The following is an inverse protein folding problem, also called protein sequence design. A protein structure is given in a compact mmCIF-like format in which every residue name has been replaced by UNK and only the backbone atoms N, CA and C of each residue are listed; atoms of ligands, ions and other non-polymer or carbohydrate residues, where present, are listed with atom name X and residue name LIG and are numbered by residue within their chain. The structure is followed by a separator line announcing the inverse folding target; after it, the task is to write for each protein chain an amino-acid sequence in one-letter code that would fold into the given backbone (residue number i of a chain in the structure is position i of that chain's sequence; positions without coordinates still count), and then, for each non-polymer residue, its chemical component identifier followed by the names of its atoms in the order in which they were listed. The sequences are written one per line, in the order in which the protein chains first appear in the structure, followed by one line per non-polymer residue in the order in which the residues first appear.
data_IF_327016631477
#
_entry.id   IF_327016631477
#
_cell.length_a   1.000
_cell.length_b   1.000
_cell.length_c   1.000
_cell.angle_alpha   90.00
_cell.angle_beta   90.00
_cell.angle_gamma   90.00
#
_symmetry.space_group_name_H-M   'P 1'
#
loop_
_entity.id
_entity.type
_entity.pdbx_description
1 polymer ?
#
# COMPACT_ATOMS: atom_id res chain seq x y z
N UNK A 1 -15.97 -1.00 -6.15
CA UNK A 1 -15.43 -0.44 -4.56
C UNK A 1 -14.73 -1.67 -3.86
N UNK A 2 -14.34 -0.67 -2.75
CA UNK A 2 -13.50 -2.02 -1.67
C UNK A 2 -13.95 -2.37 -0.77
N UNK A 3 -14.10 -2.61 0.48
CA UNK A 3 -15.12 -3.78 1.46
C UNK A 3 -15.21 -2.88 2.68
N UNK A 4 -13.31 -1.91 2.82
CA UNK A 4 -12.99 -1.64 4.51
C UNK A 4 -12.40 -0.37 3.25
N UNK A 5 -11.69 0.74 4.15
CA UNK A 5 -10.31 1.40 3.89
C UNK A 5 -10.15 1.91 5.08
N UNK A 6 -8.74 1.90 5.43
CA UNK A 6 -8.01 2.69 6.54
C UNK A 6 -7.36 3.62 6.29
N UNK A 7 -6.66 4.34 7.08
CA UNK A 7 -5.69 5.53 7.00
C UNK A 7 -5.17 5.65 8.33
N UNK A 8 -3.64 5.43 8.12
CA UNK A 8 -2.85 5.84 8.98
C UNK A 8 -1.35 6.62 8.87
N UNK A 9 -1.09 7.86 10.14
CA UNK A 9 -0.59 8.48 9.93
C UNK A 9 0.91 8.59 10.98
N UNK A 10 2.09 8.34 10.81
CA UNK A 10 3.18 8.38 11.69
C UNK A 10 3.52 9.95 10.79
N UNK A 11 4.10 10.57 12.23
CA UNK A 11 4.91 12.01 11.92
C UNK A 11 5.65 12.03 13.28
N UNK A 12 6.59 12.23 12.80
CA UNK A 12 8.02 12.17 13.34
C UNK A 12 8.91 13.85 13.34
N UNK A 13 8.97 14.78 14.60
CA UNK A 13 9.63 16.23 14.56
C UNK A 13 10.25 16.14 15.19
N UNK A 14 11.77 17.29 15.45
CA UNK A 14 12.63 17.32 16.50
C UNK A 14 12.44 18.75 16.68
N UNK A 15 12.61 19.04 18.03
CA UNK A 15 11.53 20.53 18.80
C UNK A 15 13.70 20.93 19.03
N UNK A 16 13.32 22.47 19.01
CA UNK A 16 14.29 23.20 19.85
C UNK A 16 13.92 24.22 21.23
N UNK A 17 14.08 23.29 22.62
CA UNK A 17 13.68 23.56 23.72
C UNK A 17 12.65 23.56 23.75
N UNK A 18 11.20 23.65 22.54
CA UNK A 18 9.84 23.51 23.49
C UNK A 18 9.40 23.23 21.65
N UNK A 19 7.78 22.44 21.91
CA UNK A 19 7.13 22.40 20.99
C UNK A 19 6.54 23.13 19.77
N UNK A 20 7.00 24.74 19.69
CA UNK A 20 6.59 25.64 19.09
C UNK A 20 8.05 25.74 18.01
N UNK A 21 8.80 25.06 18.26
CA UNK A 21 10.05 25.67 17.36
C UNK A 21 10.79 24.08 17.11
N UNK A 22 10.23 24.14 15.84
CA UNK A 22 10.32 22.63 14.98
C UNK A 22 11.62 22.49 14.73
N UNK A 23 12.66 21.86 14.30
CA UNK A 23 14.01 21.76 13.79
C UNK A 23 13.86 21.01 12.46
N UNK A 24 12.92 20.60 12.50
CA UNK A 24 12.34 19.22 11.12
C UNK A 24 11.42 18.68 11.53
N UNK A 25 10.50 18.19 10.69
CA UNK A 25 9.09 16.73 10.41
C UNK A 25 9.40 16.65 9.37
N UNK A 26 8.88 15.06 9.54
CA UNK A 26 8.44 14.43 8.61
C UNK A 26 7.26 13.43 8.65
N UNK A 27 6.26 13.47 7.82
CA UNK A 27 5.21 12.27 7.68
C UNK A 27 5.81 11.08 6.92
N UNK A 28 5.54 9.55 7.60
CA UNK A 28 4.69 8.69 6.35
C UNK A 28 3.20 8.34 6.72
N UNK A 29 2.64 8.17 6.05
CA UNK A 29 0.96 7.59 5.60
C UNK A 29 1.23 6.26 5.20
N UNK A 30 0.32 5.84 5.40
CA UNK A 30 -0.57 4.61 5.01
C UNK A 30 -1.97 4.44 4.75
N UNK A 31 -2.52 4.03 3.56
CA UNK A 31 -4.16 3.79 3.32
C UNK A 31 -3.98 2.57 2.75
N UNK A 32 -4.89 1.91 3.35
CA UNK A 32 -5.14 0.28 3.34
C UNK A 32 -6.73 0.28 2.62
N UNK A 33 -6.69 -0.30 1.55
CA UNK A 33 -7.80 -0.69 0.37
C UNK A 33 -7.89 -1.98 0.18
N UNK A 34 -9.11 -2.80 1.34
CA UNK A 34 -9.39 -4.10 1.28
C UNK A 34 -10.59 -4.50 0.86
N UNK A 35 -10.68 -6.08 0.13
CA UNK A 35 -11.69 -6.05 -0.60
C UNK A 35 -11.68 -8.00 -0.34
N UNK A 36 -12.78 -8.37 -0.51
CA UNK A 36 -12.80 -9.68 -0.50
C UNK A 36 -13.63 -10.26 -1.94
N UNK A 37 -12.68 -11.07 -2.72
CA UNK A 37 -13.81 -11.63 -4.12
C UNK A 37 -13.66 -12.97 -4.00
N UNK A 38 -14.53 -13.61 -4.54
CA UNK A 38 -14.75 -15.15 -5.17
C UNK A 38 -13.40 -15.61 -5.94
N UNK A 39 -13.26 -14.41 -6.78
CA UNK A 39 -12.25 -15.35 -7.96
C UNK A 39 -11.32 -13.73 -8.23
N UNK A 40 -9.63 -14.03 -8.24
CA UNK A 40 -8.87 -12.90 -8.56
C UNK A 40 -8.38 -13.35 -10.15
N UNK A 41 -8.98 -12.18 -11.23
CA UNK A 41 -8.93 -12.69 -13.03
C UNK A 41 -7.37 -11.89 -12.92
N UNK A 42 -6.36 -11.88 -14.10
CA UNK A 42 -5.56 -10.93 -14.59
C UNK A 42 -6.17 -9.62 -15.38
N UNK A 43 -7.67 -9.98 -15.58
CA UNK A 43 -8.62 -8.48 -15.83
C UNK A 43 -8.81 -7.73 -14.64
N UNK A 44 -9.52 -8.40 -13.69
CA UNK A 44 -9.40 -7.80 -12.18
C UNK A 44 -8.58 -7.04 -11.80
N UNK A 45 -7.19 -7.81 -12.02
CA UNK A 45 -5.78 -7.01 -11.54
C UNK A 45 -5.39 -5.70 -12.54
N UNK A 46 -5.50 -6.20 -13.56
CA UNK A 46 -5.23 -4.84 -14.99
C UNK A 46 -5.95 -3.66 -14.74
N UNK A 47 -7.06 -3.94 -15.04
CA UNK A 47 -8.42 -3.46 -14.99
C UNK A 47 -8.87 -2.66 -13.89
N UNK A 48 -8.81 -3.09 -12.86
CA UNK A 48 -9.68 -2.29 -11.96
C UNK A 48 -8.78 -1.93 -10.25
N UNK A 49 -7.62 -2.56 -10.04
CA UNK A 49 -6.84 -3.29 -8.92
C UNK A 49 -5.33 -1.66 -9.07
N UNK A 50 -4.82 -2.39 -10.16
CA UNK A 50 -3.73 -1.41 -10.25
C UNK A 50 -4.08 0.31 -10.93
N UNK A 51 -4.76 0.13 -12.01
CA UNK A 51 -5.54 1.98 -11.61
C UNK A 51 -6.28 2.28 -11.00
N UNK A 52 -6.74 1.53 -10.21
CA UNK A 52 -7.17 2.18 -8.68
C UNK A 52 -5.77 2.67 -7.99
N UNK A 53 -4.98 1.74 -8.00
CA UNK A 53 -3.95 2.29 -7.35
C UNK A 53 -3.45 3.48 -7.60
N UNK A 54 -3.31 3.43 -8.87
CA UNK A 54 -2.46 4.70 -9.98
C UNK A 54 -3.35 5.70 -9.21
N UNK A 55 -4.76 5.56 -9.76
CA UNK A 55 -5.72 7.34 -9.09
C UNK A 55 -5.48 7.36 -7.51
N UNK A 56 -5.06 6.34 -6.89
CA UNK A 56 -5.12 6.62 -5.25
C UNK A 56 -3.59 7.19 -5.11
N UNK A 57 -2.96 6.96 -5.66
CA UNK A 57 -1.39 7.76 -5.58
C UNK A 57 -1.56 9.32 -6.15
N UNK A 58 -2.37 9.37 -7.39
CA UNK A 58 -2.46 10.77 -7.40
C UNK A 58 -3.72 11.54 -6.71
N UNK A 59 -4.62 11.51 -6.03
CA UNK A 59 -5.20 12.00 -5.77
C UNK A 59 -5.63 11.99 -4.14
N UNK A 60 -5.38 10.78 -3.28
CA UNK A 60 -5.48 10.76 -2.07
C UNK A 60 -4.02 11.32 -1.45
N UNK A 61 -2.85 11.00 -1.91
CA UNK A 61 -1.13 11.24 -1.38
C UNK A 61 -1.34 12.87 -1.26
N UNK A 62 -1.30 13.10 0.00
CA UNK A 62 -1.01 14.56 0.88
C UNK A 62 0.77 14.91 0.48
N UNK A 63 0.56 15.76 -0.31
CA UNK A 63 2.24 16.12 -0.90
C UNK A 63 2.61 17.66 -0.34
N UNK A 64 2.58 17.84 1.22
CA UNK A 64 2.44 18.73 1.98
C UNK A 64 4.41 18.57 2.20
N UNK A 65 5.06 20.09 2.46
CA UNK A 65 6.63 20.03 2.61
C UNK A 65 7.32 19.07 3.69
N UNK A 66 6.39 18.20 4.57
CA UNK A 66 6.70 17.11 5.65
C UNK A 66 6.44 15.72 5.12
N UNK A 67 5.93 15.88 4.02
CA UNK A 67 5.34 14.33 3.24
C UNK A 67 6.52 13.83 3.08
N UNK A 68 7.39 12.71 3.81
CA UNK A 68 8.54 11.83 3.35
C UNK A 68 7.91 10.43 2.53
N UNK A 69 7.01 9.89 2.81
CA UNK A 69 6.34 8.60 2.28
C UNK A 69 4.86 8.28 2.51
N UNK A 70 4.41 8.19 1.26
CA UNK A 70 2.72 6.99 1.20
C UNK A 70 2.98 5.87 0.99
N UNK A 71 2.30 5.02 1.75
CA UNK A 71 1.69 3.24 1.32
C UNK A 71 0.15 3.52 1.06
N UNK A 72 1.04 2.91 -0.42
CA UNK A 72 -0.89 2.11 -1.07
C UNK A 72 -1.21 1.24 -0.70
N UNK A 73 -1.74 0.48 0.65
CA UNK A 73 -2.10 -0.89 0.32
C UNK A 73 -3.31 -1.60 -0.01
N UNK A 74 -3.32 -2.36 -1.28
CA UNK A 74 -4.45 -3.48 -1.80
C UNK A 74 -3.98 -4.42 -1.24
N UNK A 75 -5.20 -4.72 0.12
CA UNK A 75 -5.15 -6.14 0.89
C UNK A 75 -6.17 -6.96 -0.07
N UNK A 76 -6.18 -8.24 -0.42
CA UNK A 76 -7.18 -8.84 -1.91
C UNK A 76 -7.33 -10.44 -0.68
N UNK A 77 -8.33 -10.36 -0.46
CA UNK A 77 -8.85 -12.14 -0.20
C UNK A 77 -9.51 -12.48 -1.04
N UNK A 78 -9.20 -14.20 -1.31
CA UNK A 78 -9.91 -14.41 -2.82
C UNK A 78 -9.60 -15.94 -2.08
N UNK A 79 -11.15 -16.27 -2.87
CA UNK A 79 -10.86 -18.11 -2.92
C UNK A 79 -10.43 -18.61 -3.79
N UNK A 80 -10.20 -18.34 -4.98
CA UNK A 80 -9.08 -18.75 -6.28
C UNK A 80 -8.03 -17.94 -7.10
N UNK A 81 -7.26 -18.26 -7.23
CA UNK A 81 -6.17 -16.90 -7.98
C UNK A 81 -5.97 -18.16 -9.18
N UNK A 82 -5.55 -17.93 -10.29
CA UNK A 82 -4.46 -18.55 -11.20
C UNK A 82 -3.05 -18.69 -10.80
N UNK A 83 -2.97 -19.56 -10.84
CA UNK A 83 -1.15 -19.62 -10.32
C UNK A 83 -0.05 -18.53 -10.92
N UNK A 84 -0.60 -18.05 -12.67
CA UNK A 84 0.23 -17.18 -13.38
C UNK A 84 0.08 -15.80 -12.92
N UNK A 85 -1.00 -15.44 -12.29
CA UNK A 85 -1.18 -14.41 -11.57
C UNK A 85 -0.11 -14.07 -9.87
N UNK A 86 -0.32 -15.59 -9.78
CA UNK A 86 0.86 -15.52 -8.29
C UNK A 86 2.08 -14.92 -8.41
N UNK A 87 2.58 -14.97 -9.47
CA UNK A 87 3.91 -15.03 -10.36
C UNK A 87 4.21 -13.71 -10.74
N UNK A 88 2.89 -12.96 -11.49
CA UNK A 88 2.86 -11.56 -11.69
C UNK A 88 2.90 -10.80 -11.08
N UNK A 89 1.97 -11.24 -9.59
CA UNK A 89 1.97 -10.30 -8.34
C UNK A 89 3.30 -9.75 -7.55
N UNK A 90 4.51 -10.48 -7.67
CA UNK A 90 5.35 -10.50 -6.70
C UNK A 90 6.29 -9.44 -7.98
N UNK A 91 6.18 -9.25 -9.00
CA UNK A 91 7.03 -8.74 -9.90
C UNK A 91 6.40 -7.58 -9.90
N UNK A 92 5.18 -6.94 -9.49
CA UNK A 92 4.69 -5.82 -9.94
C UNK A 92 5.37 -4.52 -8.72
N UNK A 93 5.47 -3.70 -9.29
CA UNK A 93 6.47 -2.30 -8.58
C UNK A 93 5.38 -1.21 -9.22
N UNK A 94 4.91 -0.30 -8.59
CA UNK A 94 4.72 1.03 -8.74
C UNK A 94 5.14 1.73 -7.85
N UNK A 95 6.07 2.86 -8.00
CA UNK A 95 6.17 4.03 -7.48
C UNK A 95 5.93 5.48 -7.89
N UNK A 96 5.41 6.54 -7.42
CA UNK A 96 5.49 7.82 -7.80
C UNK A 96 6.21 8.25 -6.86
N UNK A 97 6.91 8.99 -7.50
CA UNK A 97 7.80 9.88 -6.39
C UNK A 97 7.51 11.70 -7.08
N UNK A 98 7.58 12.38 -5.99
CA UNK A 98 6.66 14.07 -6.13
C UNK A 98 7.64 14.98 -6.06
N UNK A 99 7.19 16.38 -6.82
CA UNK A 99 8.45 17.21 -7.13
C UNK A 99 9.77 16.97 -7.65
N UNK A 100 9.97 15.36 -8.36
CA UNK A 100 11.12 15.62 -8.64
C UNK A 100 12.36 14.92 -7.21
N UNK A 101 11.16 13.88 -6.25
CA UNK A 101 11.54 13.14 -5.12
C UNK A 101 11.91 14.55 -3.95
N UNK A 102 11.52 15.27 -4.46
CA UNK A 102 11.64 17.13 -2.94
C UNK A 102 10.06 16.69 -1.88
N UNK A 103 9.36 16.34 -2.48
CA UNK A 103 7.95 15.92 -1.66
C UNK A 103 7.66 14.33 -1.62
N UNK A 104 8.78 13.62 -1.15
CA UNK A 104 8.66 12.23 -1.32
C UNK A 104 8.52 11.59 -2.44
N UNK A 105 7.55 10.33 -2.19
CA UNK A 105 7.33 8.81 -2.77
C UNK A 105 6.08 8.41 -2.21
N UNK A 106 5.63 7.90 -2.86
CA UNK A 106 4.47 6.88 -2.80
C UNK A 106 4.88 5.73 -3.50
N UNK A 107 4.61 4.60 -2.59
CA UNK A 107 4.34 3.05 -3.15
C UNK A 107 3.40 2.33 -3.50
N UNK A 108 3.06 1.12 -3.61
CA UNK A 108 1.88 0.14 -3.85
C UNK A 108 2.40 -1.53 -3.37
N UNK A 109 1.88 -1.06 -1.94
CA UNK A 109 1.95 -2.55 -1.36
C UNK A 109 0.51 -3.49 -1.71
N UNK A 110 0.41 -4.32 -2.26
CA UNK A 110 -0.04 -5.25 -3.24
C UNK A 110 -0.01 -6.47 -2.53
N UNK A 111 -0.88 -7.02 -1.56
CA UNK A 111 -1.20 -8.41 -0.71
C UNK A 111 -2.55 -8.94 -0.86
N UNK A 112 -2.55 -9.95 -1.23
CA UNK A 112 -3.20 -10.68 -1.67
C UNK A 112 -3.49 -12.46 -0.61
N UNK A 113 -4.42 -12.85 -0.17
CA UNK A 113 -4.54 -13.79 0.73
C UNK A 113 -5.20 -14.68 -0.12
N UNK A 114 -4.83 -15.93 0.14
CA UNK A 114 -5.58 -17.11 -0.91
C UNK A 114 -6.53 -17.77 0.58
N UNK A 115 -7.44 -17.91 0.27
CA UNK A 115 -8.68 -18.13 1.45
C UNK A 115 -8.42 -19.92 1.28
N UNK A 116 -8.08 -20.56 0.03
CA UNK A 116 -8.25 -21.84 -0.11
C UNK A 116 -7.01 -22.58 0.44
N UNK A 117 -5.93 -22.24 0.21
CA UNK A 117 -4.43 -22.78 0.76
C UNK A 117 -3.39 -21.81 1.96
N UNK A 118 -4.41 -20.57 2.42
CA UNK A 118 -3.88 -19.88 2.99
C UNK A 118 -2.28 -19.30 3.31
N UNK A 119 -2.32 -19.05 2.26
CA UNK A 119 -0.74 -18.51 1.24
C UNK A 119 -1.06 -17.24 0.95
N UNK A 120 -0.06 -15.81 1.37
CA UNK A 120 0.30 -15.13 1.11
C UNK A 120 0.93 -14.94 -0.40
N UNK A 121 0.54 -14.33 -1.01
CA UNK A 121 1.23 -13.70 -2.13
C UNK A 121 1.98 -11.72 -2.58
N UNK A 122 2.30 -11.47 -2.38
CA UNK A 122 2.57 -9.86 -2.29
C UNK A 122 3.96 -9.59 -3.18
N UNK A 123 3.72 -8.48 -3.69
CA UNK A 123 4.76 -7.78 -4.14
C UNK A 123 6.11 -7.28 -2.99
N UNK A 124 7.33 -6.79 -3.67
CA UNK A 124 8.70 -6.66 -3.07
C UNK A 124 8.06 -5.60 -1.95
N UNK A 125 7.54 -4.34 -1.66
CA UNK A 125 7.26 -3.43 -1.11
C UNK A 125 6.56 -3.54 0.01
N UNK A 126 6.01 -4.95 -0.19
CA UNK A 126 4.81 -5.82 1.20
C UNK A 126 5.76 -6.65 1.91
N UNK A 127 7.12 -6.95 1.41
CA UNK A 127 7.70 -8.01 2.51
C UNK A 127 7.69 -7.43 4.20
N UNK A 128 7.97 -6.08 4.56
CA UNK A 128 8.59 -6.49 5.82
C UNK A 128 7.31 -6.32 6.56
N UNK A 129 5.55 -5.91 5.61
CA UNK A 129 4.90 -6.25 6.19
C UNK A 129 4.14 -7.32 6.64
N UNK A 130 4.42 -7.96 5.72
CA UNK A 130 3.52 -9.22 5.41
C UNK A 130 3.52 -10.54 6.70
N UNK A 131 4.55 -10.38 8.01
CA UNK A 131 4.90 -10.74 8.74
C UNK A 131 3.54 -10.65 9.93
N UNK A 132 3.12 -9.22 9.50
CA UNK A 132 2.29 -8.55 10.71
C UNK A 132 0.64 -9.48 10.36
N UNK A 133 0.50 -9.65 9.08
CA UNK A 133 -0.53 -10.20 8.36
C UNK A 133 -0.90 -11.44 8.70
N UNK A 134 0.34 -12.20 8.59
CA UNK A 134 0.65 -13.89 8.96
C UNK A 134 0.24 -14.17 10.26
N UNK A 135 0.87 -13.38 11.46
CA UNK A 135 0.35 -13.49 12.52
C UNK A 135 -1.10 -13.25 12.44
N UNK A 136 -2.00 -12.75 12.00
CA UNK A 136 -3.06 -12.16 12.47
C UNK A 136 -4.28 -13.21 11.68
N UNK A 137 -3.99 -13.39 10.87
CA UNK A 137 -4.47 -14.24 9.90
C UNK A 137 -4.50 -16.13 9.49
N UNK A 138 -3.18 -16.33 10.32
CA UNK A 138 -2.83 -17.73 9.93
C UNK A 138 -2.70 -18.16 11.54
#
# INVERSE_FOLDING_TARGET
SFDFMGEYILSNSKYFLNKKKIIWSYDNREYIFAKDIQFLSKDVLENNLLPFADYAMENLVQTDDTHMSTAITLFISCENIDDILKKQISKINKRKSYMFGLRGYSSLRLILFDKLTNEFIYNYDSKDIIHFYKEVLL
#
